data_IF_742637021531
#
_entry.id   IF_742637021531
#
_cell.length_a   1.000
_cell.length_b   1.000
_cell.length_c   1.000
_cell.angle_alpha   90.00
_cell.angle_beta   90.00
_cell.angle_gamma   90.00
#
_symmetry.space_group_name_H-M   'P 1'
#
loop_
_entity.id
_entity.type
_entity.pdbx_description
1 polymer ?
#
# COMPACT_ATOMS: atom_id res chain seq x y z
N UNK A 1 31.41 -8.13 -22.59
CA UNK A 1 30.74 -7.98 -21.37
C UNK A 1 29.29 -7.55 -22.05
N UNK A 2 28.19 -8.17 -21.58
CA UNK A 2 26.93 -7.50 -21.99
C UNK A 2 26.67 -6.53 -20.46
N UNK A 3 26.86 -5.01 -21.30
CA UNK A 3 25.86 -4.10 -20.20
C UNK A 3 24.61 -5.06 -19.97
N UNK A 4 24.46 -5.02 -17.96
CA UNK A 4 22.88 -5.16 -17.57
C UNK A 4 22.30 -4.42 -17.84
N UNK A 5 21.38 -4.18 -18.65
CA UNK A 5 20.34 -3.30 -18.79
C UNK A 5 18.70 -3.53 -17.76
N UNK A 6 19.15 -1.88 -17.24
CA UNK A 6 17.68 -1.91 -15.66
C UNK A 6 16.21 -2.47 -16.75
N UNK A 7 16.54 -2.17 -17.30
CA UNK A 7 15.06 -2.88 -18.33
C UNK A 7 14.75 -4.15 -18.59
N UNK A 8 15.49 -5.22 -18.62
CA UNK A 8 15.44 -6.25 -19.45
C UNK A 8 15.91 -7.30 -18.11
N UNK A 9 16.32 -6.94 -16.84
CA UNK A 9 16.16 -7.71 -15.43
C UNK A 9 15.21 -7.32 -14.77
N UNK A 10 14.45 -5.90 -14.76
CA UNK A 10 12.73 -5.68 -14.21
C UNK A 10 11.88 -6.27 -14.74
N UNK A 11 12.20 -6.71 -16.25
CA UNK A 11 10.68 -7.69 -17.18
C UNK A 11 11.01 -9.05 -16.37
N UNK A 12 12.68 -9.51 -16.32
CA UNK A 12 12.67 -10.71 -15.52
C UNK A 12 12.31 -10.97 -14.52
N UNK A 13 12.27 -10.01 -13.57
CA UNK A 13 11.57 -9.79 -11.94
C UNK A 13 9.90 -10.48 -12.31
N UNK A 14 9.94 -9.38 -13.64
CA UNK A 14 8.31 -9.19 -13.47
C UNK A 14 7.84 -10.88 -13.73
N UNK A 15 8.32 -11.16 -14.71
CA UNK A 15 8.46 -12.13 -15.22
C UNK A 15 8.07 -13.40 -14.28
N UNK A 16 8.97 -13.62 -13.18
CA UNK A 16 8.66 -14.50 -12.32
C UNK A 16 7.78 -14.77 -11.52
N UNK A 17 7.61 -13.30 -10.84
CA UNK A 17 6.21 -12.63 -9.78
C UNK A 17 4.69 -13.08 -10.83
N UNK A 18 4.84 -13.19 -12.23
CA UNK A 18 3.56 -13.52 -12.93
C UNK A 18 2.95 -14.85 -12.48
N UNK A 19 4.48 -15.62 -12.92
CA UNK A 19 3.99 -16.92 -13.07
C UNK A 19 4.29 -17.55 -11.20
N UNK A 20 4.35 -16.37 -10.34
CA UNK A 20 4.23 -17.25 -9.28
C UNK A 20 5.50 -17.92 -8.50
N UNK A 21 6.67 -17.13 -9.32
CA UNK A 21 8.36 -17.74 -8.84
C UNK A 21 8.52 -16.46 -7.92
N UNK A 22 7.98 -15.83 -6.75
CA UNK A 22 8.20 -15.10 -6.11
C UNK A 22 9.96 -15.07 -5.72
N UNK A 23 10.07 -16.58 -5.30
CA UNK A 23 11.26 -16.51 -4.61
C UNK A 23 12.57 -16.09 -5.29
N UNK A 24 12.48 -16.69 -6.79
CA UNK A 24 13.61 -16.85 -8.29
C UNK A 24 13.62 -15.47 -8.38
N UNK A 25 12.18 -14.95 -8.04
CA UNK A 25 12.46 -13.13 -8.61
C UNK A 25 12.94 -12.39 -7.65
N UNK A 26 13.19 -13.01 -6.16
CA UNK A 26 13.98 -12.14 -4.96
C UNK A 26 15.22 -12.71 -5.25
N UNK A 27 15.70 -13.87 -5.25
CA UNK A 27 17.10 -14.45 -5.62
C UNK A 27 17.80 -14.14 -6.93
N UNK A 28 17.10 -13.39 -7.66
CA UNK A 28 17.58 -12.47 -8.93
C UNK A 28 17.86 -11.53 -8.64
N UNK A 29 17.16 -10.50 -7.60
CA UNK A 29 17.28 -9.12 -7.36
C UNK A 29 18.41 -9.15 -6.41
N UNK A 30 18.37 -10.00 -5.42
CA UNK A 30 19.60 -10.33 -4.49
C UNK A 30 20.91 -10.21 -5.61
N UNK A 31 20.98 -11.17 -6.22
CA UNK A 31 22.04 -11.61 -7.52
C UNK A 31 22.80 -10.44 -7.97
N UNK A 32 21.48 -9.80 -8.71
CA UNK A 32 22.10 -8.47 -9.60
C UNK A 32 22.81 -7.31 -8.84
N UNK A 33 22.22 -7.37 -7.08
CA UNK A 33 22.49 -6.32 -6.11
C UNK A 33 24.00 -6.58 -5.61
N UNK A 34 24.50 -8.06 -5.35
CA UNK A 34 25.50 -8.21 -5.34
C UNK A 34 26.73 -8.78 -6.10
N UNK A 35 26.40 -8.35 -7.71
CA UNK A 35 27.33 -8.58 -8.51
C UNK A 35 28.49 -7.63 -8.36
N UNK A 36 29.82 -8.09 -8.59
CA UNK A 36 31.09 -7.30 -8.26
C UNK A 36 30.63 -6.46 -10.40
N UNK A 37 30.38 -7.00 -11.44
CA UNK A 37 30.48 -6.12 -12.96
C UNK A 37 30.04 -5.16 -12.67
N UNK A 38 29.45 -4.12 -11.51
CA UNK A 38 28.97 -3.30 -12.30
C UNK A 38 27.89 -3.08 -11.65
N UNK A 39 27.39 -2.45 -10.76
CA UNK A 39 26.41 -2.47 -9.69
C UNK A 39 25.25 -1.96 -10.99
N UNK A 40 24.06 -2.34 -10.58
CA UNK A 40 22.67 -2.00 -11.50
C UNK A 40 21.64 -2.03 -10.43
N UNK A 41 21.51 -0.38 -10.50
CA UNK A 41 20.46 0.13 -9.80
C UNK A 41 19.41 -0.08 -9.82
N UNK A 42 18.55 -0.53 -8.88
CA UNK A 42 17.17 -0.65 -9.04
C UNK A 42 16.45 1.08 -9.55
N UNK A 43 15.62 0.87 -10.15
CA UNK A 43 14.69 1.73 -10.73
C UNK A 43 13.25 1.41 -9.96
N UNK A 44 11.98 2.70 -9.84
CA UNK A 44 11.03 2.37 -9.00
C UNK A 44 10.29 1.33 -9.56
N UNK A 45 10.21 0.80 -10.63
CA UNK A 45 9.30 -0.25 -11.01
C UNK A 45 10.09 -1.50 -10.19
N UNK A 46 11.15 -2.04 -10.63
CA UNK A 46 12.06 -2.71 -10.02
C UNK A 46 12.01 -3.19 -8.56
N UNK A 47 11.62 -1.88 -7.64
CA UNK A 47 11.92 -1.88 -6.29
C UNK A 47 10.05 -2.11 -6.12
N UNK A 48 9.27 -1.66 -6.74
CA UNK A 48 7.86 -1.95 -6.30
C UNK A 48 7.73 -3.34 -6.66
N UNK A 49 8.38 -4.26 -7.70
CA UNK A 49 7.98 -5.92 -8.31
C UNK A 49 8.27 -6.07 -7.27
N UNK A 50 9.58 -6.11 -6.84
CA UNK A 50 10.27 -6.88 -5.32
C UNK A 50 9.16 -6.70 -3.96
N UNK A 51 9.41 -5.84 -4.07
CA UNK A 51 8.30 -5.42 -2.52
C UNK A 51 6.55 -6.22 -2.99
N UNK A 52 6.17 -6.73 -4.18
CA UNK A 52 5.49 -7.43 -4.61
C UNK A 52 5.39 -9.11 -4.17
N UNK A 53 6.98 -9.29 -4.59
CA UNK A 53 7.35 -10.55 -4.11
C UNK A 53 7.37 -11.09 -3.10
N UNK A 54 7.85 -9.78 -2.26
CA UNK A 54 8.11 -10.03 -0.48
C UNK A 54 6.56 -9.92 0.18
N UNK A 55 5.92 -9.68 -0.55
CA UNK A 55 4.12 -8.86 0.70
C UNK A 55 3.76 -10.96 -0.08
N UNK A 56 3.92 -11.55 -1.00
CA UNK A 56 3.41 -12.72 -1.31
C UNK A 56 4.12 -14.14 -0.93
N UNK A 57 5.76 -13.61 -0.33
CA UNK A 57 6.36 -14.73 0.00
C UNK A 57 6.41 -14.70 1.61
N UNK A 58 5.40 -13.29 2.19
CA UNK A 58 5.54 -12.95 3.78
C UNK A 58 7.13 -12.72 4.05
N UNK A 59 7.84 -12.57 3.34
CA UNK A 59 9.27 -12.00 3.39
C UNK A 59 9.55 -10.48 4.24
N UNK A 60 9.76 -10.23 5.52
CA UNK A 60 9.40 -8.75 6.47
C UNK A 60 10.91 -8.48 6.23
N UNK A 61 12.20 -9.58 6.24
CA UNK A 61 12.98 -9.27 6.00
C UNK A 61 13.45 -8.36 4.89
N UNK A 62 13.40 -9.00 4.04
CA UNK A 62 13.65 -8.63 2.47
C UNK A 62 12.91 -7.27 2.38
N UNK A 63 11.79 -6.74 2.78
CA UNK A 63 10.94 -5.73 2.61
C UNK A 63 11.34 -4.85 3.29
N UNK A 64 12.55 -5.06 4.50
CA UNK A 64 12.84 -3.89 5.43
C UNK A 64 14.44 -3.14 4.94
N UNK A 65 15.22 -4.48 4.23
CA UNK A 65 15.96 -4.29 3.23
C UNK A 65 15.53 -2.85 2.41
N UNK A 66 15.00 -3.67 1.64
CA UNK A 66 14.26 -2.74 0.32
C UNK A 66 13.80 -1.42 0.87
N UNK A 67 13.10 -1.66 1.93
CA UNK A 67 12.51 0.05 2.35
C UNK A 67 13.77 0.75 2.93
N UNK A 68 14.55 0.14 3.64
CA UNK A 68 15.83 1.31 4.04
C UNK A 68 16.67 1.42 2.63
N UNK A 69 17.10 0.84 1.87
CA UNK A 69 17.65 0.95 -0.01
C UNK A 69 16.41 2.20 -0.42
N UNK A 70 15.48 2.20 -0.44
CA UNK A 70 14.10 3.17 -1.00
C UNK A 70 14.61 4.97 -0.27
N UNK A 71 14.72 4.67 1.03
CA UNK A 71 15.21 6.05 1.77
C UNK A 71 16.20 6.67 1.69
N UNK A 72 17.19 5.92 1.85
CA UNK A 72 18.58 6.49 1.18
C UNK A 72 18.70 6.99 -0.33
N UNK A 73 17.88 6.56 -1.44
CA UNK A 73 17.35 6.75 -2.38
C UNK A 73 16.90 7.98 -2.74
N UNK A 74 16.08 8.42 -1.98
CA UNK A 74 15.05 9.46 -1.89
C UNK A 74 13.24 8.79 -2.82
N UNK A 75 13.37 7.46 -2.53
CA UNK A 75 12.29 6.83 -3.35
C UNK A 75 10.58 6.81 -2.35
N UNK A 76 11.31 7.24 -1.01
CA UNK A 76 10.13 7.29 0.24
C UNK A 76 8.88 8.95 -0.20
N UNK A 77 9.12 9.42 -1.39
CA UNK A 77 8.27 10.42 -2.05
C UNK A 77 7.13 9.91 -2.81
N UNK A 78 7.66 8.81 -3.38
CA UNK A 78 6.53 8.05 -4.13
C UNK A 78 5.46 7.26 -3.25
N UNK A 79 4.22 8.06 -4.56
CA UNK A 79 2.83 7.29 -3.66
C UNK A 79 3.08 5.53 -3.82
N UNK A 80 3.20 5.68 -5.12
CA UNK A 80 2.84 3.59 -5.60
C UNK A 80 3.72 2.80 -4.74
N UNK A 81 4.97 3.66 -4.27
CA UNK A 81 6.06 2.81 -3.88
C UNK A 81 5.30 2.80 -2.19
N UNK A 82 5.18 3.62 -1.67
CA UNK A 82 4.36 3.56 -0.23
C UNK A 82 3.06 2.89 -0.16
N UNK A 83 2.49 2.87 -1.09
CA UNK A 83 1.26 1.89 -0.83
C UNK A 83 1.43 0.30 -1.12
N UNK A 84 2.50 -0.13 -1.96
CA UNK A 84 2.98 -1.52 -1.81
C UNK A 84 3.96 -1.54 -0.20
N UNK A 85 4.32 -0.93 0.51
CA UNK A 85 5.25 -1.59 1.67
C UNK A 85 4.33 -1.27 2.41
N UNK A 86 3.20 -0.16 2.57
CA UNK A 86 1.93 -0.16 3.43
C UNK A 86 1.18 -2.45 3.31
N UNK A 87 1.27 -2.42 2.13
CA UNK A 87 0.40 -3.82 1.61
C UNK A 87 1.13 -4.90 2.32
N UNK A 88 2.35 -4.72 1.97
CA UNK A 88 3.63 -5.97 2.57
C UNK A 88 3.82 -5.95 3.81
N UNK A 89 3.95 -5.04 4.30
CA UNK A 89 3.80 -4.63 5.84
C UNK A 89 2.63 -5.30 7.11
N UNK A 90 1.26 -5.23 5.94
CA UNK A 90 0.33 -5.21 6.71
C UNK A 90 0.33 -7.15 6.85
N UNK A 91 0.50 -7.39 5.13
CA UNK A 91 0.59 -8.99 5.16
C UNK A 91 1.42 -9.61 6.14
N UNK A 92 2.53 -9.16 6.27
CA UNK A 92 3.56 -9.85 7.19
C UNK A 92 3.08 -9.25 8.64
N UNK A 93 1.93 -8.85 9.27
CA UNK A 93 1.50 -8.54 10.40
C UNK A 93 2.12 -7.74 11.35
N UNK A 94 2.67 -6.46 10.60
CA UNK A 94 3.28 -5.94 11.17
C UNK A 94 2.19 -4.12 11.07
N UNK A 95 1.25 -4.41 11.07
CA UNK A 95 0.67 -2.58 11.03
C UNK A 95 1.13 -1.14 11.68
N UNK A 96 2.17 -1.43 12.70
CA UNK A 96 2.29 -0.32 13.28
C UNK A 96 3.73 0.21 12.02
N UNK A 97 4.30 -0.49 11.64
CA UNK A 97 5.15 0.17 9.92
C UNK A 97 4.35 0.15 9.35
N UNK A 98 3.42 -0.16 8.84
CA UNK A 98 2.49 0.04 8.25
C UNK A 98 2.06 1.58 8.28
N UNK A 99 1.44 1.43 9.24
CA UNK A 99 0.97 2.73 9.61
C UNK A 99 1.74 3.86 9.48
N UNK A 100 2.75 3.51 9.76
CA UNK A 100 4.16 4.79 10.12
C UNK A 100 4.68 5.23 8.75
N UNK A 101 4.66 4.47 7.77
CA UNK A 101 4.77 4.62 6.70
C UNK A 101 3.16 5.66 5.79
N UNK A 102 2.58 5.27 6.20
CA UNK A 102 1.19 6.12 5.67
C UNK A 102 0.86 7.34 6.54
N UNK A 103 1.62 7.81 8.07
CA UNK A 103 1.41 8.54 8.57
C UNK A 103 2.30 9.76 7.85
N UNK A 104 3.51 9.35 7.87
CA UNK A 104 4.34 10.39 6.60
C UNK A 104 3.71 11.29 5.59
N UNK A 105 3.76 12.07 6.25
CA UNK A 105 3.09 13.32 5.56
C UNK A 105 3.79 13.97 4.39
N UNK A 106 5.24 13.47 4.14
CA UNK A 106 6.49 13.87 3.08
C UNK A 106 5.82 12.80 1.43
N UNK A 107 4.60 12.77 1.35
CA UNK A 107 4.08 11.91 -0.02
C UNK A 107 2.52 12.28 0.40
N UNK A 108 1.82 12.50 -0.77
CA UNK A 108 0.49 12.77 -1.31
C UNK A 108 -0.48 11.49 -1.02
N UNK A 109 -0.84 11.61 -0.33
CA UNK A 109 -1.87 9.78 0.02
C UNK A 109 -3.00 10.09 -1.14
N UNK A 110 -3.05 9.01 -1.93
CA UNK A 110 -3.95 8.84 -3.36
C UNK A 110 -5.12 7.75 -2.58
N UNK A 111 -5.82 7.76 -3.51
CA UNK A 111 -7.26 6.35 -3.15
C UNK A 111 -6.82 5.04 -3.13
N UNK A 112 -5.61 4.47 -3.23
CA UNK A 112 -4.66 3.51 -3.00
C UNK A 112 -4.24 3.26 -1.65
N UNK A 113 -3.76 4.27 -1.51
CA UNK A 113 -2.96 4.47 0.15
C UNK A 113 -3.94 3.98 1.05
N UNK A 114 -5.60 5.16 1.29
CA UNK A 114 -6.20 4.70 2.27
C UNK A 114 -7.19 3.56 2.22
N UNK A 115 -7.35 3.17 0.73
CA UNK A 115 -8.25 1.70 0.19
C UNK A 115 -7.41 0.91 1.17
N UNK A 116 -6.00 0.40 0.63
CA UNK A 116 -4.95 -0.51 1.09
C UNK A 116 -4.99 -0.54 2.29
N UNK A 117 -4.76 1.17 3.29
CA UNK A 117 -4.46 0.60 4.60
C UNK A 117 -5.74 0.47 5.41
N UNK A 118 -7.21 0.59 5.05
CA UNK A 118 -8.03 0.37 5.54
C UNK A 118 -8.75 -1.09 5.60
N UNK A 119 -8.30 -1.90 4.00
CA UNK A 119 -8.90 -3.13 4.08
C UNK A 119 -8.18 -4.01 4.78
N UNK A 120 -6.86 -3.47 4.91
CA UNK A 120 -5.31 -4.41 5.45
C UNK A 120 -5.76 -4.53 7.32
N UNK A 121 -6.00 -3.18 7.96
CA UNK A 121 -6.45 -3.18 9.09
C UNK A 121 -7.94 -3.85 9.56
N UNK A 122 -9.04 -3.91 8.65
CA UNK A 122 -9.96 -5.09 8.56
C UNK A 122 -9.76 -6.08 8.56
N UNK A 123 -8.90 -6.95 7.85
CA UNK A 123 -8.70 -8.30 7.86
C UNK A 123 -7.82 -8.66 8.88
N UNK A 124 -7.50 -7.58 9.88
CA UNK A 124 -6.57 -8.03 10.94
C UNK A 124 -7.87 -7.49 12.17
N UNK A 125 -8.85 -7.05 12.03
CA UNK A 125 -9.85 -7.13 13.05
C UNK A 125 -9.69 -5.63 14.10
N UNK A 126 -9.10 -4.72 13.51
CA UNK A 126 -8.62 -3.70 13.80
C UNK A 126 -9.89 -2.68 13.48
N UNK A 127 -10.80 -3.08 14.09
CA UNK A 127 -12.11 -2.31 13.67
C UNK A 127 -11.80 -0.59 14.28
N UNK A 128 -11.94 -0.39 15.39
CA UNK A 128 -11.40 1.18 15.84
C UNK A 128 -10.71 2.11 14.90
N UNK A 129 -9.47 1.29 14.53
CA UNK A 129 -8.69 2.00 13.37
C UNK A 129 -9.57 1.94 11.82
N UNK A 130 -9.90 1.02 11.49
CA UNK A 130 -10.52 1.01 10.09
C UNK A 130 -11.58 2.29 10.28
N UNK A 131 -12.48 2.71 11.61
CA UNK A 131 -13.78 3.68 11.76
C UNK A 131 -12.69 4.96 11.97
N UNK A 132 -11.50 5.26 12.58
CA UNK A 132 -10.40 6.24 12.50
C UNK A 132 -9.91 6.37 11.32
N UNK A 133 -9.67 5.53 10.39
CA UNK A 133 -9.14 5.53 9.08
C UNK A 133 -10.43 6.65 8.17
N UNK A 134 -11.46 5.59 8.20
CA UNK A 134 -12.19 6.36 7.64
C UNK A 134 -12.82 7.54 7.31
N UNK A 135 -13.01 8.01 9.03
CA UNK A 135 -13.20 9.54 9.14
C UNK A 135 -12.24 10.31 8.92
N UNK A 136 -11.01 10.14 8.80
CA UNK A 136 -9.73 10.90 8.19
C UNK A 136 -10.15 10.75 6.72
N UNK A 137 -10.42 9.94 6.00
CA UNK A 137 -10.28 9.70 4.38
C UNK A 137 -11.53 10.78 4.32
N UNK A 138 -12.66 10.62 5.05
CA UNK A 138 -13.85 11.66 4.67
C UNK A 138 -13.54 13.13 5.03
N UNK A 139 -12.54 13.50 5.98
CA UNK A 139 -12.66 15.02 5.78
C UNK A 139 -11.59 15.36 5.22
N UNK A 140 -10.94 14.52 4.25
CA UNK A 140 -9.90 14.84 3.09
C UNK A 140 -10.92 15.09 1.58
N UNK A 141 -12.44 14.69 1.92
CA UNK A 141 -12.82 14.86 0.57
C UNK A 141 -12.42 13.60 -0.58
N UNK A 142 -12.11 12.10 0.05
CA UNK A 142 -11.91 11.49 -0.93
C UNK A 142 -12.97 11.04 -1.40
N UNK A 143 -13.90 10.89 -2.68
CA UNK A 143 -15.42 10.79 -2.86
C UNK A 143 -15.81 9.05 -3.04
N UNK A 144 -14.77 8.18 -2.74
CA UNK A 144 -14.65 6.94 -2.67
C UNK A 144 -14.42 6.01 -1.72
N UNK A 145 -13.82 7.42 -0.28
CA UNK A 145 -14.22 6.86 1.02
C UNK A 145 -15.99 6.89 1.60
N UNK A 146 -17.03 6.99 0.46
CA UNK A 146 -18.13 6.40 1.11
C UNK A 146 -18.25 5.09 0.59
N UNK A 147 -17.36 4.85 -0.77
CA UNK A 147 -17.89 3.62 -1.38
C UNK A 147 -17.31 2.33 -0.77
N UNK A 148 -16.20 2.71 0.19
CA UNK A 148 -14.88 1.92 1.29
C UNK A 148 -15.67 1.42 2.58
N UNK A 149 -16.44 2.32 2.89
CA UNK A 149 -17.02 3.00 4.01
C UNK A 149 -17.95 1.50 3.74
N UNK A 150 -19.03 1.72 2.90
CA UNK A 150 -20.00 0.83 2.92
C UNK A 150 -19.69 -0.28 2.60
N UNK A 151 -18.79 -0.27 1.77
CA UNK A 151 -18.35 -2.54 1.63
C UNK A 151 -17.28 -2.55 3.12
N UNK A 152 -17.03 -1.98 3.72
CA UNK A 152 -16.06 -2.11 4.95
C UNK A 152 -17.30 -2.33 5.88
N UNK A 153 -18.71 -1.59 6.18
CA UNK A 153 -19.11 -1.97 7.27
C UNK A 153 -19.87 -3.66 6.62
N UNK A 154 -20.22 -4.14 5.13
CA UNK A 154 -20.84 -5.23 5.18
C UNK A 154 -19.96 -5.95 5.30
N UNK A 155 -18.46 -5.98 5.06
CA UNK A 155 -17.58 -7.17 4.86
C UNK A 155 -17.05 -7.34 6.13
N UNK A 156 -16.95 -6.64 6.71
CA UNK A 156 -16.47 -6.55 8.12
C UNK A 156 -17.07 -6.64 9.26
N UNK A 157 -18.20 -6.84 9.26
CA UNK A 157 -19.55 -6.41 10.02
C UNK A 157 -19.25 -5.32 11.22
N UNK A 158 -18.41 -4.19 10.54
CA UNK A 158 -18.04 -2.76 11.44
C UNK A 158 -19.64 -2.24 10.97
N UNK A 159 -20.53 -2.29 12.41
CA UNK A 159 -21.52 -1.50 12.72
C UNK A 159 -21.16 0.35 12.52
N UNK A 160 -21.61 1.05 11.32
CA UNK A 160 -21.01 2.72 11.45
C UNK A 160 -21.36 3.19 12.85
N UNK A 161 -20.31 3.97 13.00
CA UNK A 161 -20.45 4.54 14.23
C UNK A 161 -21.90 5.93 13.94
N UNK A 162 -22.02 6.78 14.80
CA UNK A 162 -22.70 7.58 14.64
C UNK A 162 -22.02 8.68 14.49
N UNK A 163 -20.97 9.34 14.61
CA UNK A 163 -19.95 10.01 14.14
C UNK A 163 -19.65 9.76 12.58
N UNK A 164 -18.99 8.78 12.46
CA UNK A 164 -19.01 8.14 11.03
C UNK A 164 -20.28 8.36 10.00
N UNK A 165 -21.44 8.00 10.44
CA UNK A 165 -22.18 8.93 9.87
C UNK A 165 -23.04 10.31 9.51
N UNK A 166 -22.46 10.90 10.49
CA UNK A 166 -22.03 12.27 10.99
C UNK A 166 -21.84 12.85 9.89
N UNK A 167 -19.92 12.65 9.92
CA UNK A 167 -19.39 12.88 8.92
C UNK A 167 -19.82 12.62 7.29
N UNK A 168 -20.20 11.17 7.32
CA UNK A 168 -20.93 11.23 5.32
C UNK A 168 -21.77 12.04 5.48
N UNK A 169 -22.80 12.43 6.04
CA UNK A 169 -23.55 13.47 5.83
C UNK A 169 -23.44 14.96 6.02
N UNK A 170 -22.23 15.35 6.48
CA UNK A 170 -22.08 16.36 6.36
C UNK A 170 -21.14 16.73 5.14
N UNK A 171 -20.49 15.36 4.45
CA UNK A 171 -19.46 15.69 3.22
C UNK A 171 -20.61 15.52 2.36
N UNK A 172 -22.08 14.70 1.86
CA UNK A 172 -22.87 14.66 1.47
C UNK A 172 -23.58 16.06 1.22
N UNK A 173 -23.90 16.77 2.46
CA UNK A 173 -23.96 17.89 2.59
C UNK A 173 -23.80 19.05 1.73
N UNK A 174 -22.19 19.00 2.16
CA UNK A 174 -21.41 19.90 1.15
C UNK A 174 -21.29 19.86 -0.20
N UNK A 175 -21.35 18.34 -0.83
CA UNK A 175 -21.49 17.93 -2.02
C UNK A 175 -22.44 18.14 -2.71
N UNK A 176 -23.77 18.46 -1.92
CA UNK A 176 -24.66 18.35 -2.67
C UNK A 176 -25.67 17.22 -3.31
N UNK A 177 -25.35 16.32 -2.39
CA UNK A 177 -25.38 14.53 -2.76
C UNK A 177 -26.19 14.22 -1.68
N UNK A 178 -27.01 14.74 -0.74
CA UNK A 178 -27.99 14.02 0.14
C UNK A 178 -29.03 12.99 0.04
N UNK A 179 -29.09 12.90 -1.25
CA UNK A 179 -30.17 12.15 -1.57
C UNK A 179 -28.84 10.47 -1.25
N UNK A 180 -28.03 10.82 -1.73
CA UNK A 180 -27.11 8.95 -1.52
C UNK A 180 -26.69 8.87 0.43
N UNK A 181 -27.47 10.02 0.99
CA UNK A 181 -26.99 9.72 2.75
C UNK A 181 -27.57 8.54 3.15
N UNK A 182 -28.78 8.43 2.05
CA UNK A 182 -29.58 6.80 2.97
C UNK A 182 -30.67 7.05 4.14
N UNK A 183 -30.73 8.14 4.56
CA UNK A 183 -31.48 8.20 6.03
C UNK A 183 -32.65 8.43 5.72
N UNK A 184 -33.67 7.14 5.77
CA UNK A 184 -35.30 7.43 5.85
C UNK A 184 -34.83 6.42 7.36
#
# INVERSE_FOLDING_TARGET
MKHRNIIAWTTMIMSYIHNGDCKEALALFQRVQLSDDGKVEPNRVSLISIIHACSSLNSLMAGKEIYGFAIINEFKYQVSLNNVLIDMYCKCGYLSYAKRIFDNDAYCKDEISWSSIIARYGLHGKGNEVVSLLNGMLQMGIKEGLNIYNSTAIVYGISPTVEACACVVDMLGRAGQLDRAGIH
#
